data_IF_252529973774
#
_entry.id   IF_252529973774
#
_cell.length_a   1.000
_cell.length_b   1.000
_cell.length_c   1.000
_cell.angle_alpha   90.00
_cell.angle_beta   90.00
_cell.angle_gamma   90.00
#
_symmetry.space_group_name_H-M   'P 1'
#
loop_
_entity.id
_entity.type
_entity.pdbx_description
1 polymer ?
#
# COMPACT_ATOMS: atom_id res chain seq x y z
N UNK A 1 21.47 34.74 -14.60
CA UNK A 1 21.44 33.14 -13.93
C UNK A 1 20.44 33.08 -15.33
N UNK A 2 20.95 31.91 -15.52
CA UNK A 2 19.63 31.10 -16.70
C UNK A 2 18.83 30.47 -15.66
N UNK A 3 17.38 30.22 -16.59
CA UNK A 3 16.02 30.09 -15.61
C UNK A 3 16.32 28.32 -15.34
N UNK A 4 17.32 27.85 -15.95
CA UNK A 4 17.71 25.79 -15.80
C UNK A 4 18.74 26.16 -14.10
N UNK A 5 19.54 27.16 -14.07
CA UNK A 5 20.18 27.62 -12.61
C UNK A 5 19.19 27.79 -11.26
N UNK A 6 18.04 28.41 -11.64
CA UNK A 6 17.33 28.70 -10.32
C UNK A 6 16.10 27.69 -9.93
N UNK A 7 15.82 26.95 -11.18
CA UNK A 7 15.09 25.73 -10.77
C UNK A 7 15.51 24.42 -10.07
N UNK A 8 16.74 24.49 -10.82
CA UNK A 8 17.74 23.44 -9.72
C UNK A 8 17.91 23.84 -8.55
N UNK A 9 18.70 25.30 -8.29
CA UNK A 9 18.31 25.39 -6.72
C UNK A 9 16.84 25.47 -5.86
N UNK A 10 15.95 26.04 -6.40
CA UNK A 10 14.86 25.59 -5.82
C UNK A 10 14.38 24.59 -5.34
N UNK A 11 14.91 23.53 -6.63
CA UNK A 11 14.46 21.79 -6.27
C UNK A 11 15.32 21.28 -4.56
N UNK A 12 16.71 21.52 -5.04
CA UNK A 12 17.42 21.09 -3.88
C UNK A 12 17.02 22.26 -2.49
N UNK A 13 16.11 23.82 -2.52
CA UNK A 13 16.12 24.19 -1.17
C UNK A 13 14.23 23.22 -0.72
N UNK A 14 13.70 22.95 -1.64
CA UNK A 14 12.67 22.78 -1.36
C UNK A 14 13.12 20.88 -0.66
N UNK A 15 13.74 20.10 -1.82
CA UNK A 15 14.13 19.17 -0.77
C UNK A 15 14.73 18.86 0.30
N UNK A 16 15.25 20.17 1.02
CA UNK A 16 16.11 19.91 2.51
C UNK A 16 14.96 20.47 3.38
N UNK A 17 14.31 21.32 2.72
CA UNK A 17 12.97 22.03 3.86
C UNK A 17 12.38 20.59 3.81
N UNK A 18 11.64 19.40 2.79
CA UNK A 18 11.24 18.28 3.11
C UNK A 18 11.81 16.97 3.88
N UNK A 19 12.98 17.24 3.27
CA UNK A 19 13.45 16.42 4.56
C UNK A 19 14.09 16.33 6.07
N UNK A 20 13.81 18.01 6.06
CA UNK A 20 13.85 18.51 7.27
C UNK A 20 12.39 18.37 8.35
N UNK A 21 11.74 18.44 7.65
CA UNK A 21 10.15 18.15 8.33
C UNK A 21 9.75 16.81 8.78
N UNK A 22 8.82 17.24 10.06
CA UNK A 22 7.80 15.80 10.11
C UNK A 22 6.62 15.02 9.02
N UNK A 23 6.95 13.91 9.33
CA UNK A 23 5.54 13.44 8.18
C UNK A 23 3.68 14.41 8.65
N UNK A 24 3.49 14.24 7.81
CA UNK A 24 1.73 15.44 8.08
C UNK A 24 2.32 16.65 8.61
N UNK A 25 3.79 17.07 8.39
CA UNK A 25 3.51 18.64 8.96
C UNK A 25 2.78 19.56 7.76
N UNK A 26 2.66 20.70 8.15
CA UNK A 26 2.26 21.65 7.14
C UNK A 26 2.96 22.51 7.08
N UNK A 27 3.49 22.47 5.73
CA UNK A 27 4.32 23.63 4.71
C UNK A 27 3.67 25.28 5.21
N UNK A 28 4.77 25.97 4.93
CA UNK A 28 4.10 27.23 5.33
C UNK A 28 3.25 28.09 3.72
N UNK A 29 2.42 28.88 4.10
CA UNK A 29 1.44 28.66 2.43
C UNK A 29 2.25 29.15 1.57
N UNK A 30 2.04 29.29 0.34
CA UNK A 30 2.09 29.18 -0.94
C UNK A 30 3.00 30.73 -1.11
N UNK A 31 2.17 31.85 -0.26
CA UNK A 31 3.21 33.24 -0.67
C UNK A 31 3.89 33.04 0.12
N UNK A 32 4.20 32.63 1.41
CA UNK A 32 5.11 32.62 2.14
C UNK A 32 6.46 31.75 2.22
N UNK A 33 5.91 30.51 1.51
CA UNK A 33 7.38 29.99 0.83
C UNK A 33 8.12 30.48 -0.13
N UNK A 34 7.51 31.28 -1.09
CA UNK A 34 7.79 31.92 -2.28
C UNK A 34 8.65 33.12 -1.82
N UNK A 35 8.07 34.15 -0.72
CA UNK A 35 8.98 34.55 -0.13
C UNK A 35 10.17 34.60 0.57
N UNK A 36 10.39 33.44 1.32
CA UNK A 36 11.52 32.63 2.05
C UNK A 36 12.56 32.14 1.05
N UNK A 37 12.15 31.59 0.02
CA UNK A 37 12.87 31.19 -0.93
C UNK A 37 13.64 32.19 -2.26
N UNK A 38 12.92 33.43 -2.22
CA UNK A 38 12.85 34.19 -2.98
C UNK A 38 12.47 33.90 -4.76
N UNK A 39 11.14 33.75 -4.93
CA UNK A 39 11.33 32.61 -6.37
C UNK A 39 9.83 33.58 -6.56
N UNK A 40 9.38 33.75 -7.76
CA UNK A 40 7.78 33.66 -8.05
C UNK A 40 7.19 32.30 -7.74
N UNK A 41 5.81 32.95 -7.14
CA UNK A 41 4.72 31.69 -7.00
C UNK A 41 4.28 30.88 -7.87
N UNK A 42 4.66 31.30 -9.45
CA UNK A 42 4.42 30.21 -10.40
C UNK A 42 5.63 29.55 -10.49
N UNK A 43 7.06 29.55 -10.30
CA UNK A 43 8.31 28.97 -10.17
C UNK A 43 7.62 27.86 -9.27
N UNK A 44 7.38 28.50 -7.88
CA UNK A 44 7.02 27.47 -6.78
C UNK A 44 6.37 26.89 -6.98
N UNK A 45 5.09 26.69 -7.47
CA UNK A 45 4.06 25.96 -7.78
C UNK A 45 4.63 24.65 -9.33
N UNK A 46 5.16 25.22 -9.98
CA UNK A 46 5.95 24.56 -10.98
C UNK A 46 6.43 23.12 -10.15
N UNK A 47 7.76 24.11 -9.41
CA UNK A 47 8.49 22.53 -8.36
C UNK A 47 7.45 21.96 -7.79
N UNK A 48 6.57 22.56 -6.91
CA UNK A 48 5.81 21.91 -5.89
C UNK A 48 4.74 21.03 -6.43
N UNK A 49 5.09 21.00 -7.48
CA UNK A 49 3.92 20.22 -8.52
C UNK A 49 4.93 18.08 -8.89
N UNK A 50 5.78 18.78 -9.11
CA UNK A 50 6.71 17.69 -9.51
C UNK A 50 7.12 16.61 -8.02
N UNK A 51 7.36 17.69 -6.93
CA UNK A 51 6.96 16.93 -5.76
C UNK A 51 5.56 16.17 -5.04
N UNK A 52 4.67 16.75 -5.71
CA UNK A 52 3.14 16.27 -5.28
C UNK A 52 3.10 15.46 -6.27
N UNK A 53 3.94 14.76 -7.12
CA UNK A 53 3.81 13.91 -8.39
C UNK A 53 4.41 12.65 -7.88
N UNK A 54 5.59 12.73 -6.94
CA UNK A 54 6.51 11.93 -6.70
C UNK A 54 5.70 11.92 -4.91
N UNK A 55 4.56 12.09 -4.63
CA UNK A 55 4.22 12.01 -3.57
C UNK A 55 4.85 12.16 -2.19
N UNK A 56 5.46 13.44 -2.25
CA UNK A 56 6.58 13.65 -1.43
C UNK A 56 5.58 15.17 -0.44
N UNK A 57 4.41 15.42 -1.50
CA UNK A 57 3.46 16.51 -0.87
C UNK A 57 2.42 16.41 -1.14
N UNK A 58 1.40 16.69 -0.15
CA UNK A 58 -0.04 16.52 -0.49
C UNK A 58 -0.76 18.27 -0.17
N UNK A 59 -1.73 18.41 -1.41
CA UNK A 59 -2.21 19.51 -1.51
C UNK A 59 -3.56 19.12 -0.78
N UNK A 60 -4.44 19.46 0.14
CA UNK A 60 -5.93 19.61 0.69
C UNK A 60 -5.90 21.19 0.23
N UNK A 61 -7.05 21.30 -0.38
CA UNK A 61 -7.56 22.46 -0.99
C UNK A 61 -8.65 23.46 0.07
N UNK A 62 -7.71 24.60 0.49
CA UNK A 62 -8.65 24.99 1.51
C UNK A 62 -7.86 24.89 3.00
N UNK A 63 -7.08 23.92 2.95
CA UNK A 63 -6.29 23.75 4.41
C UNK A 63 -5.13 23.94 4.17
N UNK A 64 -4.43 23.42 3.06
CA UNK A 64 -2.39 23.53 2.98
C UNK A 64 -2.32 22.60 2.14
N UNK A 65 -0.70 22.72 2.41
CA UNK A 65 0.71 21.39 1.88
C UNK A 65 0.75 20.80 2.87
N UNK A 66 1.11 19.29 3.22
CA UNK A 66 1.20 18.83 4.00
C UNK A 66 2.45 18.03 3.53
N UNK A 67 3.66 17.84 4.12
CA UNK A 67 4.48 16.97 4.37
C UNK A 67 3.95 14.86 4.04
N UNK A 68 4.54 14.73 3.19
CA UNK A 68 4.38 13.16 2.98
C UNK A 68 5.72 12.64 3.22
N UNK A 69 6.56 11.94 3.87
CA UNK A 69 7.93 11.10 3.50
C UNK A 69 7.32 10.67 2.39
N UNK A 70 8.00 10.13 1.28
CA UNK A 70 8.04 8.89 0.67
C UNK A 70 7.90 7.60 1.59
N UNK A 71 6.84 7.01 1.28
CA UNK A 71 6.51 5.37 1.33
C UNK A 71 8.23 4.77 0.76
N UNK A 72 8.96 4.63 1.71
CA UNK A 72 9.72 3.77 0.89
C UNK A 72 9.46 3.05 -0.11
N UNK A 73 10.02 3.32 -1.27
CA UNK A 73 9.40 2.62 -2.88
C UNK A 73 9.40 1.81 -2.49
N UNK A 74 8.63 0.41 -2.39
CA UNK A 74 8.77 -0.44 -2.74
C UNK A 74 9.42 -1.19 -4.49
N UNK A 75 10.61 -0.70 -4.73
CA UNK A 75 11.54 -1.13 -5.81
C UNK A 75 11.61 -2.49 -6.13
N UNK A 76 10.27 -3.73 -5.45
CA UNK A 76 10.11 -4.83 -5.88
C UNK A 76 9.41 -5.21 -6.68
N UNK A 77 9.56 -5.66 -8.15
CA UNK A 77 8.26 -5.55 -9.18
C UNK A 77 7.17 -6.59 -8.84
N UNK A 78 6.34 -6.30 -9.60
CA UNK A 78 5.14 -7.73 -9.80
C UNK A 78 5.13 -8.68 -10.10
N UNK A 79 6.64 -8.63 -10.58
CA UNK A 79 7.46 -10.28 -10.96
C UNK A 79 7.80 -11.35 -10.12
N UNK A 80 8.11 -10.73 -9.31
CA UNK A 80 7.94 -11.56 -7.87
C UNK A 80 7.51 -12.03 -7.08
N UNK A 81 6.94 -13.12 -6.74
CA UNK A 81 6.18 -13.95 -5.85
C UNK A 81 6.39 -14.00 -4.32
N UNK A 82 6.06 -12.33 -4.00
CA UNK A 82 6.55 -12.32 -2.48
C UNK A 82 5.23 -12.20 -1.93
N UNK A 83 5.40 -12.09 -0.66
CA UNK A 83 3.89 -11.91 0.36
C UNK A 83 4.57 -10.45 0.98
N UNK A 84 4.03 -9.61 1.08
CA UNK A 84 3.61 -8.21 1.67
C UNK A 84 4.12 -8.06 2.88
N UNK A 85 4.44 -9.14 3.65
CA UNK A 85 4.79 -9.29 4.65
C UNK A 85 6.47 -9.19 4.06
N UNK A 86 6.95 -10.10 3.33
CA UNK A 86 8.35 -10.50 3.14
C UNK A 86 8.71 -8.89 2.45
N UNK A 87 8.05 -8.13 1.50
CA UNK A 87 8.41 -6.63 0.68
C UNK A 87 8.57 -5.66 1.90
N UNK A 88 7.46 -5.73 3.04
CA UNK A 88 7.97 -4.80 4.31
C UNK A 88 9.18 -4.87 5.11
N UNK A 89 9.32 -6.30 5.02
CA UNK A 89 10.91 -6.47 5.83
C UNK A 89 12.22 -6.20 5.31
N UNK A 90 11.80 -6.72 3.82
CA UNK A 90 13.00 -6.20 2.66
C UNK A 90 13.26 -4.65 2.46
N UNK A 91 12.19 -3.80 2.79
CA UNK A 91 11.91 -2.09 2.80
C UNK A 91 12.16 -1.25 4.25
N UNK A 92 12.57 -2.30 4.78
CA UNK A 92 12.13 -2.07 6.49
C UNK A 92 11.45 -0.95 7.03
N UNK A 93 10.07 -1.63 6.66
CA UNK A 93 9.30 -1.38 7.56
C UNK A 93 8.36 -2.45 8.14
N UNK A 94 8.10 -1.99 9.58
CA UNK A 94 7.54 -3.15 10.55
C UNK A 94 6.18 -3.01 10.25
N UNK A 95 5.60 -4.10 9.73
CA UNK A 95 4.16 -4.37 9.58
C UNK A 95 3.37 -5.79 10.98
N UNK A 96 2.39 -5.43 10.68
CA UNK A 96 1.57 -6.48 12.20
C UNK A 96 0.33 -6.68 11.71
N UNK A 97 0.21 -7.84 11.70
CA UNK A 97 -1.01 -8.82 11.26
C UNK A 97 -2.15 -8.41 12.23
N UNK A 98 -3.02 -7.38 11.65
CA UNK A 98 -4.26 -7.76 12.95
C UNK A 98 -5.50 -8.50 12.95
N UNK A 99 -6.77 -8.92 12.32
CA UNK A 99 -7.74 -9.69 12.58
C UNK A 99 -7.81 -10.66 11.69
N UNK A 100 -7.33 -12.14 11.96
CA UNK A 100 -7.68 -12.84 11.33
C UNK A 100 -9.04 -13.78 11.47
N UNK A 101 -9.20 -13.77 10.25
CA UNK A 101 -10.75 -14.48 10.62
C UNK A 101 -10.19 -16.24 9.15
N UNK A 102 -10.95 -17.05 9.34
CA UNK A 102 -10.40 -18.17 8.51
C UNK A 102 -12.54 -19.10 8.70
N UNK A 103 -12.50 -18.88 7.35
CA UNK A 103 -13.57 -19.62 7.22
C UNK A 103 -13.56 -21.09 6.25
N UNK A 104 -14.24 -21.54 6.11
CA UNK A 104 -15.19 -22.73 5.47
C UNK A 104 -16.27 -21.80 4.28
N UNK A 105 -16.38 -21.92 3.21
CA UNK A 105 -17.21 -21.88 1.81
C UNK A 105 -17.10 -22.87 0.72
N UNK A 106 -18.13 -22.52 0.11
CA UNK A 106 -18.70 -22.96 -1.06
C UNK A 106 -17.97 -21.96 -2.59
N UNK A 107 -16.84 -22.71 -3.66
CA UNK A 107 -16.94 -21.92 -4.14
C UNK A 107 -17.86 -21.45 -4.98
N UNK A 108 -18.32 -20.01 -5.39
CA UNK A 108 -19.40 -19.37 -6.27
C UNK A 108 -18.44 -19.38 -7.63
N UNK A 109 -18.89 -19.24 -8.53
CA UNK A 109 -18.97 -19.49 -10.63
C UNK A 109 -17.45 -18.83 -10.36
N UNK A 110 -17.25 -17.39 -10.04
CA UNK A 110 -15.68 -16.68 -9.48
C UNK A 110 -14.78 -17.32 -9.09
N UNK A 111 -14.91 -17.48 -8.36
CA UNK A 111 -13.96 -18.47 -7.70
C UNK A 111 -13.72 -20.07 -8.04
N UNK A 112 -14.68 -20.67 -8.35
CA UNK A 112 -14.69 -21.85 -9.21
C UNK A 112 -13.88 -22.01 -10.50
N UNK A 113 -14.04 -20.75 -11.40
CA UNK A 113 -13.52 -20.52 -12.56
C UNK A 113 -11.74 -20.01 -12.01
N UNK A 114 -11.59 -19.63 -11.39
CA UNK A 114 -10.26 -18.70 -10.94
C UNK A 114 -8.85 -20.24 -10.40
N UNK A 115 -10.20 -20.88 -9.57
CA UNK A 115 -9.51 -22.19 -9.29
C UNK A 115 -9.47 -23.41 -9.56
N UNK A 116 -9.74 -23.26 -10.72
CA UNK A 116 -10.27 -24.50 -11.47
C UNK A 116 -10.70 -25.68 -11.05
N UNK A 117 -11.93 -25.00 -10.32
CA UNK A 117 -12.99 -26.00 -9.42
C UNK A 117 -14.27 -26.41 -10.16
N UNK A 118 -14.93 -27.15 -9.48
CA UNK A 118 -16.44 -27.42 -9.63
C UNK A 118 -17.19 -26.12 -9.02
N UNK A 119 -17.83 -25.57 -9.41
CA UNK A 119 -18.85 -24.43 -8.71
C UNK A 119 -19.39 -25.27 -7.31
N UNK A 120 -19.50 -24.93 -6.06
CA UNK A 120 -19.86 -25.56 -4.97
C UNK A 120 -18.42 -26.45 -4.46
N UNK A 121 -17.89 -26.64 -4.50
CA UNK A 121 -15.98 -27.04 -3.89
C UNK A 121 -16.17 -26.53 -2.88
N UNK A 122 -15.64 -26.78 -2.18
CA UNK A 122 -15.24 -26.43 -0.20
C UNK A 122 -13.82 -25.67 -0.31
N UNK A 123 -13.50 -24.85 -0.18
CA UNK A 123 -12.54 -23.83 -0.62
C UNK A 123 -12.51 -23.35 1.18
N UNK A 124 -11.36 -23.19 1.54
CA UNK A 124 -11.00 -22.33 3.14
C UNK A 124 -10.65 -20.89 2.35
N UNK A 125 -11.35 -20.03 2.96
CA UNK A 125 -11.18 -18.40 2.83
C UNK A 125 -10.37 -18.27 4.23
N UNK A 126 -9.15 -17.14 4.25
CA UNK A 126 -8.25 -16.37 4.64
C UNK A 126 -8.74 -14.90 4.76
N UNK A 127 -8.96 -14.77 5.90
CA UNK A 127 -8.99 -13.07 5.70
C UNK A 127 -8.03 -11.95 6.87
N UNK A 128 -7.24 -11.32 6.21
CA UNK A 128 -6.42 -10.68 7.18
C UNK A 128 -6.49 -9.19 7.26
N UNK A 129 -6.19 -8.24 8.25
CA UNK A 129 -6.08 -7.11 8.72
C UNK A 129 -4.27 -7.01 8.50
N UNK A 130 -3.67 -6.31 7.58
CA UNK A 130 -2.17 -5.43 7.86
C UNK A 130 -2.12 -4.18 8.34
N UNK A 131 -1.31 -3.84 9.27
CA UNK A 131 -1.09 -2.87 9.85
C UNK A 131 0.62 -2.29 9.56
N UNK A 132 0.43 -1.33 9.20
CA UNK A 132 1.77 -0.39 9.34
C UNK A 132 1.99 0.71 10.57
N UNK A 133 2.86 1.02 11.39
CA UNK A 133 2.83 2.12 12.64
C UNK A 133 1.24 2.06 13.19
N UNK A 134 0.75 0.76 13.45
CA UNK A 134 -0.54 0.83 13.77
C UNK A 134 -1.63 1.61 13.22
N UNK A 135 -1.38 1.49 11.67
CA UNK A 135 -2.71 2.19 11.02
C UNK A 135 -2.84 0.38 9.81
N UNK A 136 -4.21 0.37 10.07
CA UNK A 136 -4.41 -0.28 8.61
C UNK A 136 -4.05 -0.18 7.40
N UNK A 137 -3.24 -0.99 6.49
CA UNK A 137 -3.03 -0.60 5.19
C UNK A 137 -2.99 -1.51 4.23
N UNK A 138 -3.26 -2.38 4.83
CA UNK A 138 -3.91 -3.73 3.32
C UNK A 138 -4.93 -4.47 4.51
N UNK A 139 -6.36 -5.29 3.45
CA UNK A 139 -7.22 -6.12 3.62
C UNK A 139 -6.68 -7.16 2.81
N UNK A 140 -6.57 -8.22 3.03
CA UNK A 140 -6.00 -9.65 2.43
C UNK A 140 -6.89 -10.36 2.28
N UNK A 141 -7.23 -11.20 1.42
CA UNK A 141 -7.99 -12.19 1.65
C UNK A 141 -7.77 -13.38 0.70
N UNK A 142 -6.97 -14.60 1.17
CA UNK A 142 -6.66 -15.86 0.79
C UNK A 142 -8.06 -16.69 0.15
N UNK A 143 -8.25 -17.08 -0.74
CA UNK A 143 -8.88 -18.74 -1.21
C UNK A 143 -8.13 -19.67 -1.91
N UNK A 144 -8.52 -20.82 -1.01
CA UNK A 144 -7.48 -22.13 -1.56
C UNK A 144 -8.75 -23.22 -1.26
N UNK A 145 -8.49 -23.86 -2.60
CA UNK A 145 -9.12 -25.21 -1.97
C UNK A 145 -8.75 -26.19 -0.44
N UNK A 146 -9.69 -26.27 0.05
CA UNK A 146 -9.24 -27.34 1.13
C UNK A 146 -8.12 -27.89 0.91
N UNK A 147 -7.70 -29.07 -0.01
CA UNK A 147 -6.93 -29.98 -0.20
C UNK A 147 -5.55 -29.36 -0.31
N UNK A 148 -5.36 -27.81 -0.31
CA UNK A 148 -4.34 -27.15 -0.08
C UNK A 148 -4.04 -26.56 1.18
N UNK A 149 -4.64 -26.25 1.81
CA UNK A 149 -4.79 -25.69 3.07
C UNK A 149 -5.97 -26.09 4.23
N UNK A 150 -5.94 -26.91 4.75
CA UNK A 150 -6.71 -26.98 5.72
C UNK A 150 -6.79 -25.86 6.91
N UNK A 151 -8.15 -25.94 7.73
CA UNK A 151 -8.48 -24.96 8.29
C UNK A 151 -7.79 -24.66 9.55
N UNK A 152 -7.56 -25.92 10.40
CA UNK A 152 -6.96 -26.14 11.33
C UNK A 152 -5.06 -25.70 11.12
N UNK A 153 -4.50 -25.35 9.97
CA UNK A 153 -3.32 -24.96 9.81
C UNK A 153 -3.12 -23.75 9.94
N UNK A 154 -4.33 -22.44 9.66
CA UNK A 154 -4.40 -20.74 10.19
C UNK A 154 -5.24 -20.93 11.08
N UNK A 155 -5.72 -21.43 12.52
CA UNK A 155 -6.38 -21.29 13.21
C UNK A 155 -5.34 -21.16 14.41
N UNK A 156 -5.87 -20.19 15.42
CA UNK A 156 -4.91 -19.95 16.60
C UNK A 156 -3.69 -19.53 16.97
N UNK A 157 -2.56 -19.70 15.79
CA UNK A 157 -1.28 -19.73 15.99
C UNK A 157 -0.68 -19.20 14.98
N UNK A 158 -1.67 -19.11 13.71
CA UNK A 158 -1.20 -18.31 12.16
C UNK A 158 -0.68 -17.04 12.30
N UNK A 159 0.48 -16.73 12.28
CA UNK A 159 1.30 -15.32 12.31
C UNK A 159 1.54 -15.14 11.04
N UNK A 160 1.42 -14.41 9.76
CA UNK A 160 2.10 -14.12 8.45
C UNK A 160 1.29 -14.23 7.42
N UNK A 161 2.51 -14.81 6.40
CA UNK A 161 1.09 -14.52 4.93
C UNK A 161 1.23 -16.07 4.83
N UNK A 162 -0.14 -16.75 4.26
CA UNK A 162 -0.61 -17.89 3.65
C UNK A 162 0.35 -18.04 2.40
N UNK A 163 0.61 -17.29 1.69
CA UNK A 163 1.75 -17.36 0.34
C UNK A 163 3.13 -17.75 1.20
N UNK A 164 4.01 -17.33 1.89
CA UNK A 164 5.16 -17.42 2.75
C UNK A 164 4.94 -19.27 3.43
N UNK A 165 3.58 -19.61 3.98
CA UNK A 165 3.18 -20.68 4.55
C UNK A 165 3.27 -21.97 3.37
N UNK A 166 2.22 -21.43 2.19
CA UNK A 166 2.60 -22.23 0.64
C UNK A 166 4.04 -22.51 0.10
N UNK A 167 4.42 -21.72 0.40
CA UNK A 167 6.20 -21.62 -0.78
C UNK A 167 7.12 -22.00 0.00
N UNK A 168 7.22 -21.97 1.96
CA UNK A 168 7.62 -22.91 2.42
C UNK A 168 7.54 -24.58 2.59
N UNK A 169 6.50 -24.71 2.79
CA UNK A 169 6.05 -26.00 2.72
C UNK A 169 6.36 -27.04 1.11
N UNK A 170 6.17 -25.95 0.24
CA UNK A 170 6.73 -26.36 -1.26
C UNK A 170 5.88 -27.17 -2.18
N UNK A 171 4.45 -27.32 -1.18
CA UNK A 171 3.05 -28.05 -1.69
C UNK A 171 2.05 -27.05 -1.25
N UNK A 172 1.23 -27.01 -2.54
CA UNK A 172 1.66 -27.13 -3.83
C UNK A 172 2.21 -26.31 -4.28
N UNK A 173 2.94 -27.08 -5.83
CA UNK A 173 4.09 -26.12 -5.82
C UNK A 173 3.55 -24.91 -6.89
N UNK A 174 4.09 -23.80 -6.25
CA UNK A 174 3.64 -22.66 -6.71
C UNK A 174 4.57 -22.27 -8.13
N UNK A 175 3.87 -22.32 -9.24
CA UNK A 175 4.81 -22.33 -10.37
C UNK A 175 4.97 -20.53 -11.65
N UNK A 176 3.42 -20.11 -11.03
CA UNK A 176 3.32 -19.02 -12.13
C UNK A 176 2.39 -17.78 -10.93
N UNK A 177 2.24 -16.86 -11.27
CA UNK A 177 1.20 -15.93 -10.44
C UNK A 177 0.59 -15.38 -11.41
N UNK A 178 -0.79 -14.92 -11.87
CA UNK A 178 -1.13 -13.24 -12.05
C UNK A 178 -1.41 -12.54 -11.52
N UNK A 179 -0.85 -11.11 -11.48
CA UNK A 179 -1.38 -9.86 -11.10
C UNK A 179 -2.24 -9.50 -11.79
N UNK A 180 -3.33 -8.81 -11.37
CA UNK A 180 -4.40 -8.35 -11.74
C UNK A 180 -5.09 -6.52 -10.92
N UNK A 181 -4.48 -5.66 -11.49
CA UNK A 181 -4.41 -4.15 -10.53
C UNK A 181 -5.62 -3.55 -10.96
N UNK A 182 -6.54 -2.90 -10.16
CA UNK A 182 -7.85 -2.38 -10.24
C UNK A 182 -7.85 -1.39 -9.45
N UNK A 183 -8.20 0.05 -9.97
CA UNK A 183 -8.91 0.82 -8.44
C UNK A 183 -10.34 1.05 -8.56
N UNK A 184 -10.81 0.19 -7.11
CA UNK A 184 -12.30 0.24 -7.04
C UNK A 184 -12.40 1.03 -5.44
N UNK A 185 -13.56 2.00 -5.75
CA UNK A 185 -13.98 2.14 -4.76
C UNK A 185 -14.49 0.83 -3.76
N UNK A 186 -14.19 1.78 -1.69
CA UNK A 186 -13.99 0.99 -0.82
C UNK A 186 -15.41 0.69 -0.68
N UNK A 187 -15.97 -0.44 -0.31
CA UNK A 187 -17.17 -1.03 0.33
C UNK A 187 -17.48 -0.87 1.85
N UNK A 188 -18.41 -0.66 2.08
CA UNK A 188 -18.59 -1.24 3.82
C UNK A 188 -17.44 -1.44 4.37
N UNK A 189 -17.58 -2.91 4.31
CA UNK A 189 -16.22 -3.97 4.96
C UNK A 189 -15.18 -3.74 4.52
N UNK A 190 -14.69 -3.57 3.50
CA UNK A 190 -13.37 -2.34 2.91
C UNK A 190 -13.33 -1.60 3.72
N UNK A 191 -13.85 -0.47 3.86
CA UNK A 191 -14.06 0.93 4.30
C UNK A 191 -13.80 0.77 5.98
N UNK A 192 -14.30 -0.25 6.50
CA UNK A 192 -14.37 -0.65 7.76
C UNK A 192 -13.39 -1.25 8.58
N UNK A 193 -12.36 -2.27 7.65
CA UNK A 193 -11.27 -2.94 7.64
C UNK A 193 -10.34 -1.93 7.77
N UNK A 194 -10.30 -1.22 6.68
CA UNK A 194 -8.66 0.23 6.63
C UNK A 194 -9.14 1.27 7.06
N UNK A 195 -10.43 1.32 8.20
CA UNK A 195 -11.05 2.75 8.92
C UNK A 195 -9.99 3.70 7.60
N UNK A 196 -11.40 3.44 6.46
CA UNK A 196 -10.98 4.63 5.60
C UNK A 196 -12.66 4.99 5.47
N UNK A 197 -12.92 6.00 4.42
CA UNK A 197 -14.00 6.38 3.79
C UNK A 197 -14.90 5.44 3.40
N UNK A 198 -16.47 4.95 3.36
CA UNK A 198 -17.08 4.59 1.88
C UNK A 198 -16.68 5.35 0.90
N UNK A 199 -16.08 4.38 -0.30
CA UNK A 199 -16.31 5.48 -1.77
C UNK A 199 -14.41 5.93 -1.72
N UNK A 200 -13.65 5.85 -1.03
CA UNK A 200 -12.29 6.18 -0.86
C UNK A 200 -11.68 5.58 -2.15
#
# INVERSE_FOLDING_TARGET
>A
MTEASLSERLHKELEKLLADAEPGERLPSEPKLAEQLDVSRASLREAMRTFETQGRIRRRQGVGTFVVHPCKVIESGLEVLESIETLAEQTGLSVSMGALEVEKRLADEVVAEKLKLDVGATIVRVSRIISADDRPVAYLIDQLPEKCLAEDEVNGHFTGSVLDLLLRRGSPLLDSSRCEIKAVAADTDIARALDIQRGD
#
